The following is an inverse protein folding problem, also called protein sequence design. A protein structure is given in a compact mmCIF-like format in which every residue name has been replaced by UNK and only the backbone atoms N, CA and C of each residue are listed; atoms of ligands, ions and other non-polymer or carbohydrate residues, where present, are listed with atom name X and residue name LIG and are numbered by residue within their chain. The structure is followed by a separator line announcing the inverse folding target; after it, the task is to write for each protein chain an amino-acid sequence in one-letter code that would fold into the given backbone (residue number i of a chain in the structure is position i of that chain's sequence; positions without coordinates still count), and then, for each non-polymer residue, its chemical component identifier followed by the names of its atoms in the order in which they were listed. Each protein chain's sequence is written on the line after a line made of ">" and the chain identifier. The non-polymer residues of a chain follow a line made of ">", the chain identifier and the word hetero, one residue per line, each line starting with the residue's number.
data_IF_278736418838
#
_entry.id   IF_278736418838
#
_cell.length_a   1.000
_cell.length_b   1.000
_cell.length_c   1.000
_cell.angle_alpha   90.00
_cell.angle_beta   90.00
_cell.angle_gamma   90.00
#
_symmetry.space_group_name_H-M   'P 1'
#
loop_
_entity.id
_entity.type
_entity.pdbx_description
1 polymer ?
#
# COMPACT_ATOMS: atom_id res chain seq x y z
N UNK A 1 -11.62 9.84 -20.41
CA UNK A 1 -11.71 8.24 -19.93
C UNK A 1 -11.14 8.15 -18.80
N UNK A 2 -11.21 7.43 -17.91
CA UNK A 2 -11.40 7.29 -16.07
C UNK A 2 -10.28 6.03 -16.49
N UNK A 3 -9.15 5.68 -15.07
CA UNK A 3 -8.44 4.95 -15.23
C UNK A 3 -8.83 4.47 -13.89
N UNK A 4 -9.07 3.17 -13.65
CA UNK A 4 -8.85 2.46 -11.83
C UNK A 4 -7.66 1.48 -11.91
N UNK A 5 -6.69 1.67 -10.69
CA UNK A 5 -5.85 1.03 -10.20
C UNK A 5 -6.39 0.21 -9.35
N UNK A 6 -5.87 -1.22 -9.00
CA UNK A 6 -6.24 -2.11 -7.97
C UNK A 6 -5.02 -2.58 -6.87
N UNK A 7 -4.62 -2.08 -6.06
CA UNK A 7 -3.25 -2.04 -5.33
C UNK A 7 -3.84 -3.35 -4.32
N UNK A 8 -3.26 -4.41 -4.08
CA UNK A 8 -3.62 -5.59 -3.07
C UNK A 8 -2.53 -4.66 -1.53
N UNK A 9 -2.81 -4.58 -0.84
CA UNK A 9 -2.29 -4.50 0.84
C UNK A 9 -0.69 -5.79 0.48
N UNK A 10 0.43 -4.57 1.15
CA UNK A 10 1.64 -5.67 1.09
C UNK A 10 1.67 -6.91 2.28
N UNK A 11 2.65 -7.70 2.45
CA UNK A 11 3.25 -8.75 3.33
C UNK A 11 2.32 -8.15 4.32
N UNK A 12 1.56 -8.91 5.44
CA UNK A 12 1.39 -8.81 6.79
C UNK A 12 2.25 -9.68 7.32
N UNK A 13 2.50 -9.50 8.63
CA UNK A 13 3.08 -10.28 9.87
C UNK A 13 2.13 -10.92 11.00
N UNK A 14 2.63 -12.06 10.88
CA UNK A 14 1.74 -13.20 11.34
C UNK A 14 2.83 -13.61 12.92
N UNK A 15 3.89 -12.23 13.32
CA UNK A 15 4.48 -12.70 14.54
C UNK A 15 3.78 -12.70 16.11
N UNK A 16 2.61 -11.54 15.72
CA UNK A 16 1.79 -12.19 17.37
C UNK A 16 0.95 -12.58 16.97
N UNK A 17 0.08 -14.00 17.35
CA UNK A 17 -1.20 -14.45 17.25
C UNK A 17 -2.06 -14.03 18.14
N UNK A 18 -1.82 -13.57 19.22
CA UNK A 18 -3.40 -12.45 19.77
C UNK A 18 -3.62 -11.20 19.28
N UNK A 19 -3.32 -10.81 17.98
CA UNK A 19 -3.42 -9.35 17.55
C UNK A 19 -4.77 -9.91 16.51
N UNK A 20 -5.80 -8.99 16.24
CA UNK A 20 -7.46 -9.37 15.88
C UNK A 20 -6.48 -9.10 14.16
N UNK A 21 -7.18 -9.68 13.09
CA UNK A 21 -6.86 -9.95 11.96
C UNK A 21 -6.71 -8.48 11.06
N UNK A 22 -7.78 -7.48 11.60
CA UNK A 22 -8.36 -5.65 10.71
C UNK A 22 -6.51 -5.22 11.36
N UNK A 23 -6.25 -5.09 12.86
CA UNK A 23 -5.18 -4.73 13.39
C UNK A 23 -3.39 -4.76 12.69
N UNK A 24 -3.26 -6.57 12.08
CA UNK A 24 -2.72 -6.97 12.10
C UNK A 24 -1.50 -5.92 10.93
N UNK A 25 0.14 -5.47 11.16
CA UNK A 25 0.47 -4.81 10.47
C UNK A 25 1.14 -5.60 9.22
N UNK A 26 1.80 -4.30 8.23
CA UNK A 26 2.91 -5.25 7.64
C UNK A 26 3.88 -6.10 7.97
N UNK A 27 4.87 -6.98 7.75
CA UNK A 27 6.05 -7.17 7.61
C UNK A 27 7.35 -6.33 7.42
N UNK A 28 8.20 -7.17 7.70
CA UNK A 28 9.68 -6.62 7.22
C UNK A 28 9.68 -7.05 5.53
N UNK A 29 9.09 -7.50 4.91
CA UNK A 29 9.18 -7.81 3.81
C UNK A 29 8.14 -6.90 3.15
N UNK A 30 6.40 -7.45 3.46
CA UNK A 30 6.06 -5.92 3.26
C UNK A 30 6.18 -4.51 3.14
N UNK A 31 7.17 -4.14 3.91
CA UNK A 31 7.90 -2.95 3.85
C UNK A 31 8.49 -2.28 3.00
N UNK A 32 9.60 -3.41 2.21
CA UNK A 32 10.31 -2.99 1.34
C UNK A 32 9.20 -3.55 0.09
N UNK A 33 8.41 -3.90 -0.11
CA UNK A 33 7.70 -4.41 -1.38
C UNK A 33 7.09 -3.09 -1.88
N UNK A 34 6.43 -2.37 -0.99
CA UNK A 34 6.41 -1.05 -1.33
C UNK A 34 6.78 -0.27 -2.21
N UNK A 35 7.76 -0.07 -1.88
CA UNK A 35 8.38 1.41 -2.65
C UNK A 35 8.54 0.35 -4.35
N UNK A 36 9.02 -0.88 -4.33
CA UNK A 36 9.37 -1.74 -5.56
C UNK A 36 7.64 -1.56 -6.12
N UNK A 37 7.04 -1.41 -5.72
CA UNK A 37 5.53 -1.58 -6.89
C UNK A 37 5.59 -0.13 -6.88
N UNK A 38 6.14 0.81 -6.05
CA UNK A 38 5.54 2.59 -6.17
C UNK A 38 6.70 2.55 -7.31
N UNK A 39 7.72 2.06 -7.53
CA UNK A 39 8.73 2.58 -8.48
C UNK A 39 8.55 2.04 -9.72
N UNK A 40 8.12 1.25 -9.65
CA UNK A 40 7.25 0.14 -10.85
C UNK A 40 6.38 0.82 -11.82
N UNK A 41 5.39 1.71 -10.83
CA UNK A 41 4.16 2.43 -11.01
C UNK A 41 4.85 3.69 -11.64
N UNK A 42 5.59 4.17 -11.36
CA UNK A 42 6.08 5.71 -11.64
C UNK A 42 6.71 5.63 -13.05
N UNK A 43 7.89 4.12 -13.16
CA UNK A 43 8.12 4.31 -14.50
C UNK A 43 7.28 3.61 -15.61
N UNK A 44 6.19 3.48 -15.11
CA UNK A 44 4.92 3.66 -16.27
C UNK A 44 4.21 4.94 -16.42
N UNK A 45 4.61 6.21 -15.70
CA UNK A 45 4.26 7.22 -15.87
C UNK A 45 3.13 7.43 -15.60
N UNK A 46 2.27 6.28 -14.64
CA UNK A 46 1.14 6.20 -14.11
C UNK A 46 0.59 7.48 -12.98
N UNK A 47 -0.48 7.85 -13.02
CA UNK A 47 -0.83 9.05 -12.13
C UNK A 47 -2.53 8.30 -11.38
N UNK A 48 -2.73 8.78 -10.19
CA UNK A 48 -3.94 8.80 -9.73
C UNK A 48 -3.96 10.18 -9.03
N UNK A 49 -5.90 10.33 -9.47
CA UNK A 49 -6.21 12.02 -8.66
C UNK A 49 -7.01 11.31 -7.26
N UNK A 50 -7.05 10.14 -6.89
CA UNK A 50 -7.64 9.85 -5.82
C UNK A 50 -6.60 8.49 -5.54
N UNK A 51 -7.02 8.03 -3.60
CA UNK A 51 -6.20 7.06 -3.36
C UNK A 51 -7.52 6.44 -1.96
N UNK A 52 -8.25 5.32 -2.35
CA UNK A 52 -8.96 4.93 -1.58
C UNK A 52 -9.04 3.89 -0.97
N UNK A 53 -8.62 3.58 0.47
CA UNK A 53 -8.26 2.37 0.97
C UNK A 53 -9.05 1.71 2.18
N UNK A 54 -8.83 0.44 2.03
CA UNK A 54 -9.77 -0.30 3.18
C UNK A 54 -8.91 0.29 4.57
N UNK A 55 -9.77 0.24 5.82
CA UNK A 55 -9.57 1.13 6.88
C UNK A 55 -8.29 -0.20 7.78
N UNK A 56 -7.90 -1.58 6.99
CA UNK A 56 -7.47 -2.68 8.14
C UNK A 56 -6.12 -1.64 7.84
N UNK A 57 -5.38 -2.39 9.22
CA UNK A 57 -4.15 -2.00 9.74
C UNK A 57 -3.38 -2.20 8.08
N UNK A 58 -2.98 -2.99 7.98
CA UNK A 58 -2.18 -3.66 6.18
C UNK A 58 -1.94 -2.78 5.03
N UNK A 59 -3.43 -2.25 4.98
CA UNK A 59 -4.05 -1.84 3.90
C UNK A 59 -3.73 -0.50 4.03
N UNK A 60 -3.87 0.29 4.75
CA UNK A 60 -4.04 2.01 4.69
C UNK A 60 -2.02 1.89 5.03
N UNK A 61 -1.33 1.18 6.07
CA UNK A 61 -0.40 1.21 6.23
C UNK A 61 0.37 1.36 4.72
N UNK A 62 -0.10 0.40 3.72
CA UNK A 62 0.76 -0.18 2.21
C UNK A 62 0.01 1.48 1.32
N UNK A 63 -0.65 1.91 1.12
CA UNK A 63 -2.07 2.92 1.01
C UNK A 63 -0.99 4.42 1.46
N UNK A 64 -0.50 4.54 2.55
CA UNK A 64 0.22 5.66 2.94
C UNK A 64 1.97 6.00 1.87
N UNK A 65 2.70 4.62 2.39
CA UNK A 65 4.02 4.56 2.00
C UNK A 65 3.79 4.40 0.53
N UNK A 66 2.82 3.59 -0.24
CA UNK A 66 2.70 4.27 -1.96
C UNK A 66 2.22 5.33 -2.18
N UNK A 67 1.54 5.88 -1.58
CA UNK A 67 1.21 8.00 -1.75
C UNK A 67 2.37 8.45 -1.85
N UNK A 68 3.46 8.48 -0.26
CA UNK A 68 4.55 8.81 -0.49
C UNK A 68 5.23 8.67 -1.32
N UNK A 69 6.01 7.16 -2.02
CA UNK A 69 6.75 6.99 -2.97
C UNK A 69 5.85 7.45 -4.55
N UNK A 70 5.01 8.05 -4.59
CA UNK A 70 4.64 8.30 -5.97
C UNK A 70 4.53 9.82 -5.69
N UNK A 71 5.05 10.46 -4.82
CA UNK A 71 4.62 11.58 -4.37
C UNK A 71 3.01 12.26 -4.89
N UNK A 72 2.17 11.40 -4.15
CA UNK A 72 0.80 12.04 -4.16
C UNK A 72 0.64 12.95 -3.87
N UNK A 73 -0.16 14.20 -3.99
CA UNK A 73 -0.28 15.44 -3.80
C UNK A 73 -1.94 15.41 -3.05
N UNK A 74 -2.77 14.63 -2.82
CA UNK A 74 -4.12 14.78 -2.75
C UNK A 74 -4.18 14.29 -1.27
#
# INVERSE_FOLDING_TARGET
>A
MKILYLLRHAKSSWDDPDLKDFERPLNARGLRDVPVMADRFNARNCRVDCIVSSPATRAKTTAGLFSEAIDYKG
#
